data_IF_956265559929
#
_entry.id   IF_956265559929
#
_cell.length_a   1.000
_cell.length_b   1.000
_cell.length_c   1.000
_cell.angle_alpha   90.00
_cell.angle_beta   90.00
_cell.angle_gamma   90.00
#
_symmetry.space_group_name_H-M   'P 1'
#
loop_
_entity.id
_entity.type
_entity.pdbx_description
1 polymer ?
#
# COMPACT_ATOMS: atom_id res chain seq x y z
N UNK A 1 3.31 -39.85 16.31
CA UNK A 1 4.34 -38.87 16.21
C UNK A 1 5.13 -38.96 14.84
N UNK A 2 4.47 -38.43 13.37
CA UNK A 2 5.48 -38.13 12.59
C UNK A 2 4.68 -36.81 11.92
N UNK A 3 3.70 -36.32 12.01
CA UNK A 3 3.36 -35.01 11.08
C UNK A 3 4.01 -33.78 10.66
N UNK A 4 4.53 -33.43 12.54
CA UNK A 4 5.35 -32.05 12.15
C UNK A 4 6.72 -32.64 11.87
N UNK A 5 7.16 -33.51 10.96
CA UNK A 5 8.61 -33.61 9.96
C UNK A 5 7.94 -33.83 8.65
N UNK A 6 6.49 -34.32 8.39
CA UNK A 6 6.16 -33.87 7.03
C UNK A 6 5.85 -32.71 6.57
N UNK A 7 5.11 -31.63 7.35
CA UNK A 7 4.62 -29.88 6.87
C UNK A 7 5.99 -29.59 7.01
N UNK A 8 7.29 -29.79 6.97
CA UNK A 8 8.58 -29.46 6.63
C UNK A 8 9.09 -29.51 5.05
N UNK A 9 8.09 -30.97 4.45
CA UNK A 9 8.26 -30.97 3.28
C UNK A 9 6.99 -29.98 2.39
N UNK A 10 6.53 -30.08 2.95
CA UNK A 10 5.07 -29.72 2.06
C UNK A 10 5.85 -27.78 1.11
N UNK A 11 5.39 -27.75 -0.08
CA UNK A 11 5.53 -26.61 -0.71
C UNK A 11 4.58 -25.89 0.22
N UNK A 12 5.06 -24.33 0.57
CA UNK A 12 4.22 -23.31 1.02
C UNK A 12 2.88 -23.10 -0.18
N UNK A 13 1.70 -22.69 0.05
CA UNK A 13 1.02 -22.43 -0.03
C UNK A 13 0.41 -20.99 -0.25
N UNK A 14 0.75 -20.47 -1.20
CA UNK A 14 -0.02 -19.03 -1.63
C UNK A 14 -0.91 -18.81 -0.87
N UNK A 15 -1.08 -17.39 0.28
CA UNK A 15 -1.58 -16.99 1.14
C UNK A 15 -1.90 -15.45 -0.02
N UNK A 16 -2.72 -15.38 -0.98
CA UNK A 16 -3.29 -14.22 -1.71
C UNK A 16 -4.22 -13.32 -0.41
N UNK A 17 -4.70 -13.67 0.38
CA UNK A 17 -5.31 -13.40 1.19
C UNK A 17 -4.68 -12.22 2.01
N UNK A 18 -4.16 -13.03 3.23
CA UNK A 18 -3.28 -12.55 3.89
C UNK A 18 -2.24 -11.43 3.24
N UNK A 19 -1.24 -11.99 1.67
CA UNK A 19 -0.60 -11.66 0.98
C UNK A 19 -0.78 -9.85 0.84
N UNK A 20 -2.92 -9.74 0.71
CA UNK A 20 -3.09 -8.20 0.32
C UNK A 20 -2.71 -7.68 2.12
N UNK A 21 -3.46 -7.89 3.24
CA UNK A 21 -3.65 -7.69 4.66
C UNK A 21 -1.99 -7.12 5.10
N UNK A 22 -1.42 -8.36 4.33
CA UNK A 22 0.43 -7.68 4.61
C UNK A 22 0.49 -6.30 3.94
N UNK A 23 0.28 -6.05 2.10
CA UNK A 23 0.43 -4.89 1.76
C UNK A 23 -0.08 -3.63 2.20
N UNK A 24 -1.65 -3.82 2.60
CA UNK A 24 -2.09 -2.55 3.41
C UNK A 24 -1.16 -2.53 4.26
N UNK A 25 -0.71 -3.05 5.45
CA UNK A 25 -0.19 -2.89 6.75
C UNK A 25 1.27 -2.25 6.03
N UNK A 26 1.99 -3.26 5.47
CA UNK A 26 2.82 -2.81 4.47
C UNK A 26 3.59 -0.91 3.89
N UNK A 27 2.24 -0.92 3.69
CA UNK A 27 2.14 0.84 3.34
C UNK A 27 1.22 2.11 4.30
N UNK A 28 0.79 1.72 5.24
CA UNK A 28 0.41 2.23 6.61
C UNK A 28 1.91 2.46 7.00
N UNK A 29 2.58 1.30 7.61
CA UNK A 29 3.84 1.44 8.28
C UNK A 29 4.96 2.68 7.39
N UNK A 30 4.95 2.11 5.88
CA UNK A 30 5.70 3.10 5.13
C UNK A 30 5.54 4.23 5.19
N UNK A 31 4.40 4.70 5.00
CA UNK A 31 3.69 5.88 5.47
C UNK A 31 4.29 6.31 6.77
N UNK A 32 3.95 6.09 7.69
CA UNK A 32 3.87 6.80 9.15
C UNK A 32 5.58 6.69 9.56
N UNK A 33 6.94 5.89 8.53
CA UNK A 33 7.98 5.66 8.67
C UNK A 33 8.70 7.21 7.76
N UNK A 34 7.70 7.39 6.99
CA UNK A 34 8.00 8.19 5.92
C UNK A 34 7.70 9.75 6.39
N UNK A 35 6.72 9.80 7.63
CA UNK A 35 6.26 11.06 8.33
C UNK A 35 7.44 11.06 9.57
N UNK A 36 8.34 10.47 9.69
CA UNK A 36 9.67 10.56 10.42
C UNK A 36 10.90 10.95 9.86
N UNK A 37 11.01 11.09 9.05
CA UNK A 37 12.19 11.69 8.29
C UNK A 37 12.14 13.36 8.02
N UNK A 38 13.29 13.63 7.96
CA UNK A 38 12.99 14.93 8.09
C UNK A 38 12.92 15.52 6.84
N UNK A 39 11.81 16.62 6.55
CA UNK A 39 11.86 16.98 5.05
C UNK A 39 10.41 16.03 4.69
N UNK A 40 9.86 15.76 5.73
CA UNK A 40 8.55 14.86 5.36
C UNK A 40 7.18 16.00 4.95
N UNK A 41 7.53 17.15 5.09
CA UNK A 41 6.25 17.99 4.61
C UNK A 41 6.00 18.18 3.33
N UNK A 42 7.05 18.00 2.67
CA UNK A 42 7.69 17.91 1.19
C UNK A 42 7.05 16.66 0.24
N UNK A 43 7.02 15.77 1.41
CA UNK A 43 7.07 14.05 0.49
C UNK A 43 5.57 14.16 -0.16
N UNK A 44 5.73 12.68 -0.77
CA UNK A 44 4.37 12.46 -1.33
C UNK A 44 4.53 11.13 -1.05
N UNK A 45 3.42 10.72 -0.87
CA UNK A 45 2.75 9.00 -1.14
C UNK A 45 1.92 8.51 -1.70
N UNK A 46 1.45 7.33 -2.35
CA UNK A 46 1.26 7.01 -2.98
C UNK A 46 0.24 5.58 -2.82
N UNK A 47 -0.58 4.77 -2.69
CA UNK A 47 -0.50 3.48 -2.62
C UNK A 47 -2.12 3.17 -3.12
N UNK A 48 -1.40 2.22 -4.19
CA UNK A 48 -3.49 1.77 -4.75
C UNK A 48 -3.62 0.33 -4.18
N UNK A 49 -4.96 0.11 -4.42
CA UNK A 49 -5.29 -1.51 -4.00
C UNK A 49 -5.73 -1.82 -5.11
N UNK A 50 -4.71 -3.10 -5.99
CA UNK A 50 -4.82 -3.52 -7.18
C UNK A 50 -5.80 -4.63 -7.35
N UNK A 51 -6.86 -4.88 -6.38
CA UNK A 51 -8.13 -5.86 -6.59
C UNK A 51 -9.37 -4.87 -6.79
N UNK A 52 -8.73 -3.73 -5.83
CA UNK A 52 -10.52 -2.81 -5.78
C UNK A 52 -10.65 -1.80 -6.96
N UNK A 53 -9.30 -1.31 -7.52
CA UNK A 53 -9.48 -0.21 -8.58
C UNK A 53 -9.37 1.46 -7.27
N UNK A 54 -8.87 1.38 -6.60
CA UNK A 54 -8.98 2.44 -5.24
C UNK A 54 -7.69 2.87 -5.03
N UNK A 55 -7.36 4.32 -4.94
CA UNK A 55 -5.97 4.77 -4.85
C UNK A 55 -6.05 5.82 -3.27
N UNK A 56 -5.10 5.70 -2.53
CA UNK A 56 -4.81 6.15 -1.62
C UNK A 56 -3.51 7.44 -1.56
N UNK A 57 -3.94 9.24 -2.26
CA UNK A 57 -2.44 9.65 -2.45
C UNK A 57 -2.27 11.09 -1.20
N UNK A 58 -1.21 11.32 -0.52
CA UNK A 58 -1.07 12.34 0.51
C UNK A 58 0.05 12.72 -0.35
N UNK A 59 0.03 14.27 -0.23
CA UNK A 59 0.69 15.28 -0.82
C UNK A 59 0.34 16.33 -0.40
N UNK A 60 2.07 17.38 -0.06
CA UNK A 60 1.43 18.90 0.57
C UNK A 60 0.55 19.60 -0.39
N UNK A 61 0.18 19.62 -1.36
CA UNK A 61 -1.15 19.98 -2.13
C UNK A 61 -2.68 19.28 -2.33
N UNK A 62 -2.54 18.35 -1.58
CA UNK A 62 -3.93 17.73 -1.57
C UNK A 62 -4.58 17.83 -0.30
N UNK A 63 -5.43 17.86 -0.28
CA UNK A 63 -6.94 18.14 0.48
C UNK A 63 -7.36 17.02 1.35
N UNK A 64 -6.97 17.07 2.52
CA UNK A 64 -6.90 16.23 3.78
C UNK A 64 -8.66 15.51 3.48
N UNK A 65 -8.73 14.23 3.41
CA UNK A 65 -9.70 13.51 3.20
C UNK A 65 -10.17 13.62 2.28
N UNK A 66 -10.10 14.64 1.22
CA UNK A 66 -11.05 14.62 0.15
C UNK A 66 -11.57 12.93 -0.91
N UNK A 67 -12.48 12.68 -1.22
CA UNK A 67 -12.44 11.70 -1.84
C UNK A 67 -13.04 12.10 -3.32
N UNK A 68 -12.53 11.25 -4.28
CA UNK A 68 -13.32 11.51 -5.82
C UNK A 68 -13.82 9.94 -6.30
N UNK A 69 -14.93 9.88 -7.05
CA UNK A 69 -15.24 8.66 -7.65
C UNK A 69 -14.78 9.08 -9.36
N UNK A 70 -13.90 9.68 -9.46
CA UNK A 70 -13.56 10.46 -11.30
C UNK A 70 -12.82 9.31 -11.43
N UNK A 71 -12.72 9.15 -12.47
CA UNK A 71 -11.82 7.69 -13.29
C UNK A 71 -10.00 8.41 -13.43
N UNK A 72 -8.98 8.14 -13.25
CA UNK A 72 -8.18 8.41 -12.96
C UNK A 72 -6.47 7.92 -13.47
N UNK A 73 -5.85 7.88 -14.46
CA UNK A 73 -4.54 7.09 -14.51
C UNK A 73 -3.54 7.41 -14.05
N UNK A 74 -2.95 5.99 -13.41
CA UNK A 74 -1.72 6.68 -12.25
C UNK A 74 -1.07 7.44 -12.69
N UNK A 75 -0.78 7.53 -14.45
CA UNK A 75 0.74 8.78 -14.59
C UNK A 75 -0.16 10.10 -14.70
N UNK A 76 -1.05 10.02 -14.49
CA UNK A 76 -2.32 11.66 -14.17
C UNK A 76 -1.88 12.07 -12.77
N UNK A 77 -2.11 10.19 -12.15
CA UNK A 77 -2.34 10.88 -10.57
C UNK A 77 -1.24 11.41 -10.00
N UNK A 78 0.07 10.56 -10.73
CA UNK A 78 1.60 10.79 -10.57
C UNK A 78 1.95 12.35 -10.59
N UNK A 79 1.80 12.76 -11.80
CA UNK A 79 1.92 13.94 -12.18
C UNK A 79 1.51 15.64 -11.36
N UNK A 80 0.26 14.85 -10.45
CA UNK A 80 -0.39 15.58 -9.22
C UNK A 80 0.17 15.63 -8.14
N UNK A 81 0.82 14.95 -7.67
CA UNK A 81 1.45 14.76 -6.36
C UNK A 81 3.35 15.20 -6.46
N UNK A 82 3.53 14.95 -7.70
CA UNK A 82 5.49 15.52 -7.48
C UNK A 82 5.55 16.31 -8.04
#
# INVERSE_FOLDING_TARGET
MNELLAERQRPPELDPAGSLIDADMGAYYGWLNQQRLAGEEKSAFLAWFEDHGEAVAIAPGMERGKQSDSPIELAELIARIA
#
